data_IF_223354009811
#
_entry.id   IF_223354009811
#
_cell.length_a   1.000
_cell.length_b   1.000
_cell.length_c   1.000
_cell.angle_alpha   90.00
_cell.angle_beta   90.00
_cell.angle_gamma   90.00
#
_symmetry.space_group_name_H-M   'P 1'
#
loop_
_entity.id
_entity.type
_entity.pdbx_description
1 polymer ?
#
# COMPACT_ATOMS: atom_id res chain seq x y z
N UNK A 1 11.00 -7.55 -15.04
CA UNK A 1 10.69 -5.55 -14.52
C UNK A 1 10.27 -5.09 -16.04
N UNK A 2 9.45 -4.61 -15.71
CA UNK A 2 8.52 -3.37 -16.94
C UNK A 2 8.98 -2.36 -16.93
N UNK A 3 10.63 -2.27 -17.00
CA UNK A 3 11.37 -1.00 -16.83
C UNK A 3 11.71 -0.42 -18.24
N UNK A 4 12.34 -1.52 -18.59
CA UNK A 4 12.71 -1.72 -20.40
C UNK A 4 11.97 -0.73 -21.34
N UNK A 5 13.08 0.43 -21.90
CA UNK A 5 11.88 1.45 -23.29
C UNK A 5 11.51 0.71 -24.34
N UNK A 6 11.61 -0.39 -24.38
CA UNK A 6 11.69 -1.38 -25.83
C UNK A 6 10.68 -2.07 -25.16
N UNK A 7 10.25 -2.56 -23.77
CA UNK A 7 9.15 -3.22 -23.66
C UNK A 7 7.60 -2.13 -23.33
N UNK A 8 7.96 -0.76 -22.96
CA UNK A 8 6.70 0.24 -23.35
C UNK A 8 6.73 0.63 -24.31
N UNK A 9 7.68 0.54 -25.21
CA UNK A 9 7.07 0.85 -26.23
C UNK A 9 6.10 -0.55 -27.11
N UNK A 10 6.40 -1.59 -26.80
CA UNK A 10 5.86 -2.80 -27.29
C UNK A 10 4.17 -2.47 -26.72
N UNK A 11 3.59 -2.11 -24.97
CA UNK A 11 2.70 -1.78 -24.88
C UNK A 11 1.78 -0.64 -25.55
N UNK A 12 2.83 0.22 -25.84
CA UNK A 12 1.98 1.38 -26.99
C UNK A 12 1.36 0.57 -28.08
N UNK A 13 2.17 -0.17 -28.74
CA UNK A 13 1.37 -0.52 -29.74
C UNK A 13 -0.14 -1.59 -29.22
N UNK A 14 -0.06 -2.01 -28.10
CA UNK A 14 -0.84 -2.65 -28.26
C UNK A 14 -2.09 -1.87 -27.69
N UNK A 15 -1.96 -0.06 -27.51
CA UNK A 15 -3.02 0.34 -27.45
C UNK A 15 -3.87 1.18 -28.66
N UNK A 16 -2.79 0.51 -29.78
CA UNK A 16 -3.44 0.89 -31.36
C UNK A 16 -4.12 -0.15 -32.29
N UNK A 17 -4.44 -1.07 -31.11
CA UNK A 17 -5.71 -2.50 -30.88
C UNK A 17 -6.97 -1.63 -30.86
N UNK A 18 -7.94 -1.13 -32.10
CA UNK A 18 -8.99 -0.89 -32.42
C UNK A 18 -9.79 -0.97 -33.11
N UNK A 19 -11.19 -1.08 -33.19
CA UNK A 19 -12.27 -1.53 -34.25
C UNK A 19 -12.78 0.16 -34.68
N UNK A 20 -13.31 0.78 -35.78
CA UNK A 20 -14.16 1.84 -36.05
C UNK A 20 -14.63 2.32 -34.52
N UNK A 21 -15.21 1.51 -34.34
CA UNK A 21 -16.29 1.55 -33.46
C UNK A 21 -15.68 1.77 -31.90
N UNK A 22 -14.76 1.21 -31.26
CA UNK A 22 -14.42 0.81 -29.89
C UNK A 22 -13.13 0.49 -29.98
N UNK A 23 -12.36 0.92 -28.72
CA UNK A 23 -11.20 0.79 -28.14
C UNK A 23 -11.08 -1.05 -27.25
N UNK A 24 -10.29 -1.54 -27.74
CA UNK A 24 -10.66 -3.15 -27.78
C UNK A 24 -9.19 -3.57 -26.09
N UNK A 25 -9.00 -2.30 -25.85
CA UNK A 25 -7.85 -2.49 -24.62
C UNK A 25 -7.96 -1.65 -23.77
N UNK A 26 -7.67 -1.85 -22.93
CA UNK A 26 -7.91 -0.65 -21.56
C UNK A 26 -6.52 -1.46 -20.77
N UNK A 27 -5.30 -0.67 -20.72
CA UNK A 27 -4.54 -0.60 -20.22
C UNK A 27 -3.69 -0.07 -19.18
N UNK A 28 -3.59 -0.79 -17.77
CA UNK A 28 -3.22 0.02 -16.51
C UNK A 28 -1.99 -0.65 -16.08
N UNK A 29 -0.87 0.51 -16.00
CA UNK A 29 0.66 0.70 -15.67
C UNK A 29 0.52 0.82 -14.23
N UNK A 30 1.27 -0.15 -13.51
CA UNK A 30 1.63 -0.44 -12.20
C UNK A 30 2.10 -0.11 -11.89
N UNK A 31 3.24 0.89 -11.03
CA UNK A 31 4.88 0.60 -10.60
C UNK A 31 5.10 1.56 -9.58
N UNK A 32 6.55 1.44 -9.58
CA UNK A 32 6.92 2.47 -8.31
C UNK A 32 7.27 3.58 -8.96
N UNK A 33 7.55 4.82 -8.35
CA UNK A 33 8.06 6.46 -8.78
C UNK A 33 9.00 6.30 -10.00
N UNK A 34 10.07 5.44 -10.49
CA UNK A 34 10.57 5.00 -11.82
C UNK A 34 10.74 4.89 -12.77
N UNK A 35 8.74 4.29 -12.69
CA UNK A 35 8.18 3.66 -13.74
C UNK A 35 7.59 5.53 -14.68
N UNK A 36 7.38 6.31 -13.65
CA UNK A 36 6.83 7.57 -14.25
C UNK A 36 8.25 8.41 -14.91
N UNK A 37 9.09 8.42 -14.85
CA UNK A 37 10.19 9.32 -15.01
C UNK A 37 10.50 8.14 -16.87
N UNK A 38 10.38 6.90 -16.79
CA UNK A 38 10.64 6.18 -17.78
C UNK A 38 9.70 6.35 -18.88
N UNK A 39 8.18 6.80 -18.63
CA UNK A 39 7.14 7.29 -18.98
C UNK A 39 7.01 8.34 -19.68
N UNK A 40 7.77 9.65 -19.16
CA UNK A 40 8.12 11.03 -19.39
C UNK A 40 8.97 11.05 -20.14
N UNK A 41 10.08 10.27 -20.76
CA UNK A 41 10.81 10.11 -21.83
C UNK A 41 10.28 9.74 -23.24
N UNK A 42 9.04 8.85 -23.03
CA UNK A 42 8.28 8.13 -24.16
C UNK A 42 6.80 9.08 -24.35
N UNK A 43 7.81 9.77 -25.33
CA UNK A 43 6.40 11.37 -25.59
C UNK A 43 5.14 10.18 -26.11
N UNK A 44 5.26 9.39 -26.74
CA UNK A 44 3.91 9.08 -27.53
C UNK A 44 3.35 7.85 -26.48
N UNK A 45 3.81 7.52 -25.62
CA UNK A 45 3.45 6.52 -24.56
C UNK A 45 2.68 7.63 -23.36
N UNK A 46 3.26 9.07 -22.86
CA UNK A 46 2.60 10.00 -22.34
C UNK A 46 1.32 10.51 -22.72
N UNK A 47 1.25 10.63 -24.00
CA UNK A 47 -0.02 11.29 -24.22
C UNK A 47 -1.19 10.60 -24.76
N UNK A 48 -1.01 8.78 -24.35
CA UNK A 48 -2.21 8.09 -24.45
C UNK A 48 -2.31 7.82 -23.09
N UNK A 49 -1.68 8.42 -22.08
CA UNK A 49 -2.01 8.66 -20.14
C UNK A 49 -2.98 9.15 -20.53
N UNK A 50 -4.77 8.94 -20.24
CA UNK A 50 -5.50 9.72 -20.12
C UNK A 50 -5.73 9.74 -18.61
N UNK A 51 -5.27 8.80 -17.30
CA UNK A 51 -5.17 9.25 -16.17
C UNK A 51 -3.93 8.58 -15.28
N UNK A 52 -3.61 9.69 -14.73
CA UNK A 52 -2.34 9.33 -14.02
C UNK A 52 -2.80 9.49 -12.24
N UNK A 53 -2.44 8.43 -11.64
CA UNK A 53 -2.74 8.71 -10.06
C UNK A 53 -0.88 8.43 -9.52
N UNK A 54 -1.05 8.99 -8.33
CA UNK A 54 0.22 8.86 -7.26
C UNK A 54 -0.48 7.86 -5.70
N UNK A 55 0.03 6.96 -5.43
CA UNK A 55 -0.46 6.32 -4.37
C UNK A 55 0.58 6.75 -2.98
N UNK A 56 0.25 7.58 -2.20
CA UNK A 56 0.40 8.37 -1.20
C UNK A 56 0.63 7.52 -0.10
N UNK A 57 1.21 7.45 1.00
CA UNK A 57 1.12 6.84 2.08
C UNK A 57 -0.49 7.02 2.66
N UNK A 58 -0.90 6.60 3.38
CA UNK A 58 -2.27 6.81 4.15
C UNK A 58 -2.06 7.68 5.54
N UNK A 59 -3.10 8.72 5.59
CA UNK A 59 -3.04 9.46 6.61
C UNK A 59 -3.08 8.46 7.62
N UNK A 60 -3.85 9.30 9.16
CA UNK A 60 -3.83 8.81 10.55
C UNK A 60 -5.14 7.84 10.75
N UNK A 61 -5.85 8.68 10.05
CA UNK A 61 -7.59 8.23 10.00
C UNK A 61 -7.79 6.75 8.84
N UNK A 62 -7.16 7.38 7.74
CA UNK A 62 -6.81 6.45 6.98
C UNK A 62 -6.22 4.99 7.23
N UNK A 63 -4.71 5.65 7.95
CA UNK A 63 -4.00 4.24 8.84
C UNK A 63 -5.25 3.24 10.08
N UNK A 64 -5.60 4.29 10.94
CA UNK A 64 -6.87 3.59 11.80
C UNK A 64 -8.16 2.45 10.90
N UNK A 65 -8.31 3.39 10.01
CA UNK A 65 -9.61 2.55 8.98
C UNK A 65 -9.26 1.11 8.23
N UNK A 66 -7.47 1.66 7.92
CA UNK A 66 -6.82 0.20 7.31
C UNK A 66 -6.66 -0.97 8.35
N UNK A 67 -6.04 -0.59 9.23
CA UNK A 67 -5.91 -1.46 10.34
C UNK A 67 -7.22 -2.15 10.74
N UNK A 68 -8.62 -1.80 10.82
CA UNK A 68 -9.88 -1.79 11.36
C UNK A 68 -10.36 -2.93 10.52
N UNK A 69 -10.04 -2.91 9.03
CA UNK A 69 -10.62 -3.21 7.77
C UNK A 69 -10.23 -4.63 8.04
N UNK A 70 -8.37 -4.60 7.86
CA UNK A 70 -8.06 -5.57 7.98
C UNK A 70 -8.08 -7.17 9.35
N UNK A 71 -8.43 -6.72 10.60
CA UNK A 71 -8.44 -7.02 11.80
C UNK A 71 -10.11 -7.80 11.11
N UNK A 72 -11.48 -7.14 10.75
CA UNK A 72 -12.15 -7.62 10.80
C UNK A 72 -12.80 -8.30 9.72
N UNK A 73 -12.00 -8.30 8.89
CA UNK A 73 -11.87 -9.19 7.56
C UNK A 73 -11.00 -10.60 7.77
N UNK A 74 -10.56 -10.52 9.06
CA UNK A 74 -9.31 -11.75 9.57
C UNK A 74 -10.84 -11.73 10.65
N UNK A 75 -11.47 -11.83 10.80
CA UNK A 75 -13.09 -12.33 12.01
C UNK A 75 -12.71 -11.82 13.23
N UNK A 76 -12.05 -10.50 13.75
CA UNK A 76 -12.28 -9.81 14.61
C UNK A 76 -13.47 -9.55 14.63
N UNK A 77 -14.15 -9.68 15.92
CA UNK A 77 -15.23 -9.14 16.43
C UNK A 77 -15.39 -7.76 17.31
N UNK A 78 -13.95 -7.37 17.61
CA UNK A 78 -13.98 -6.40 18.59
C UNK A 78 -12.93 -5.47 18.31
N UNK A 79 -12.53 -4.66 19.39
CA UNK A 79 -11.69 -3.63 19.30
C UNK A 79 -10.49 -4.26 19.28
N UNK A 80 -9.39 -4.84 19.02
CA UNK A 80 -8.01 -5.42 19.38
C UNK A 80 -6.48 -4.09 19.60
N UNK A 81 -6.29 -3.54 18.88
CA UNK A 81 -6.28 -2.28 18.92
C UNK A 81 -6.54 -1.00 19.87
N UNK A 82 -6.00 -0.66 20.70
CA UNK A 82 -6.39 0.72 21.43
C UNK A 82 -6.18 1.61 20.88
N UNK A 83 -6.83 3.45 20.80
CA UNK A 83 -6.73 4.48 19.89
C UNK A 83 -5.26 4.79 19.94
N UNK A 84 -4.50 4.71 21.09
CA UNK A 84 -3.12 5.12 21.28
C UNK A 84 -2.14 4.41 20.82
N UNK A 85 -2.32 2.68 20.29
CA UNK A 85 -1.83 2.23 20.06
C UNK A 85 -1.78 1.82 18.73
N UNK A 86 -3.02 2.39 17.81
CA UNK A 86 -3.03 2.67 16.80
C UNK A 86 -2.28 4.03 16.03
N UNK A 87 -1.95 4.99 16.80
CA UNK A 87 -1.21 6.42 16.88
C UNK A 87 -0.14 6.28 16.58
N UNK A 88 0.48 4.90 17.46
CA UNK A 88 1.79 5.04 17.67
C UNK A 88 2.11 4.28 16.22
N UNK A 89 1.19 3.10 15.67
CA UNK A 89 1.44 2.25 14.75
C UNK A 89 1.89 3.52 13.56
N UNK A 90 0.69 4.64 13.28
CA UNK A 90 0.81 5.28 11.82
C UNK A 90 2.41 5.73 12.38
N UNK A 91 2.83 6.68 13.54
CA UNK A 91 3.73 7.60 13.57
C UNK A 91 4.80 6.86 13.32
N UNK A 92 4.91 5.16 13.49
CA UNK A 92 6.19 4.33 13.32
C UNK A 92 6.00 4.19 11.82
N UNK A 93 5.03 3.94 11.39
CA UNK A 93 5.20 3.04 10.04
C UNK A 93 4.92 4.72 8.71
N UNK A 94 4.75 5.17 9.42
CA UNK A 94 4.67 6.83 8.26
C UNK A 94 3.38 6.56 7.35
N UNK A 95 2.40 5.37 7.34
CA UNK A 95 1.05 5.53 6.70
C UNK A 95 1.63 4.66 5.67
N UNK A 96 2.54 3.43 5.93
CA UNK A 96 3.10 2.96 4.64
C UNK A 96 2.47 1.57 4.96
N UNK A 97 1.50 0.67 4.14
CA UNK A 97 0.98 -0.32 4.44
C UNK A 97 1.68 -1.76 5.23
N UNK A 98 2.95 -1.93 3.96
CA UNK A 98 3.87 -2.64 4.44
C UNK A 98 3.84 -2.68 6.13
N UNK A 99 5.06 -1.52 6.24
CA UNK A 99 5.52 -1.15 7.57
C UNK A 99 4.09 -1.36 8.68
N UNK A 100 2.93 -1.02 8.43
CA UNK A 100 1.82 -1.17 9.04
C UNK A 100 1.58 -2.48 9.64
N UNK A 101 1.51 -3.42 8.65
CA UNK A 101 0.92 -4.83 8.84
C UNK A 101 2.05 -5.79 9.27
N UNK A 102 3.50 -5.10 9.52
CA UNK A 102 5.13 -5.75 10.18
C UNK A 102 4.77 -5.39 11.76
N UNK A 103 4.15 -3.95 11.58
CA UNK A 103 4.64 -3.80 13.19
C UNK A 103 3.12 -4.55 14.03
N UNK A 104 1.92 -4.63 13.17
CA UNK A 104 0.75 -5.03 14.03
C UNK A 104 0.94 -6.46 14.06
N UNK A 105 1.29 -7.32 13.27
CA UNK A 105 1.84 -8.87 13.34
C UNK A 105 2.55 -8.90 14.35
N UNK A 106 3.26 -8.04 14.59
CA UNK A 106 4.36 -8.35 16.00
C UNK A 106 3.71 -7.41 16.86
N UNK A 107 2.79 -6.89 17.03
CA UNK A 107 2.11 -6.23 18.28
C UNK A 107 1.40 -7.27 18.62
N UNK A 108 0.73 -8.26 17.96
CA UNK A 108 -0.83 -9.50 17.89
C UNK A 108 0.24 -10.14 18.70
N UNK A 109 1.18 -10.65 18.29
CA UNK A 109 2.17 -11.91 18.56
C UNK A 109 2.51 -11.33 19.83
N UNK A 110 3.04 -10.45 20.23
CA UNK A 110 3.47 -9.63 21.82
C UNK A 110 2.26 -9.69 22.68
N UNK A 111 1.40 -9.35 21.90
CA UNK A 111 -0.49 -9.35 22.55
C UNK A 111 -0.65 -10.54 23.23
N UNK A 112 -0.64 -11.86 22.48
CA UNK A 112 -0.58 -12.95 22.85
C UNK A 112 0.08 -13.31 23.78
N UNK A 113 1.50 -13.59 23.82
CA UNK A 113 2.61 -13.79 24.84
C UNK A 113 2.43 -13.02 26.33
N UNK A 114 1.85 -11.77 26.18
CA UNK A 114 1.37 -11.26 27.36
C UNK A 114 0.22 -11.68 27.89
N UNK A 115 -0.85 -12.64 27.05
CA UNK A 115 -2.15 -12.70 27.59
C UNK A 115 -2.89 -11.81 27.46
N UNK A 116 -2.40 -10.49 26.62
CA UNK A 116 -3.13 -9.33 27.09
C UNK A 116 -4.83 -9.21 25.79
N UNK A 117 -5.65 -8.93 26.50
CA UNK A 117 -7.01 -8.75 26.07
C UNK A 117 -6.98 -7.96 24.73
N UNK A 118 -6.31 -6.89 24.77
CA UNK A 118 -6.03 -5.52 23.95
C UNK A 118 -4.90 -5.36 23.70
N UNK A 119 -4.05 -4.95 22.24
CA UNK A 119 -2.69 -4.13 22.29
C UNK A 119 -2.89 -2.75 22.60
N UNK A 120 -2.17 -2.19 23.36
CA UNK A 120 -1.93 -1.09 23.78
C UNK A 120 -0.41 -0.36 23.90
N UNK A 121 -0.32 0.78 23.62
CA UNK A 121 0.75 1.71 23.58
C UNK A 121 2.01 1.23 24.25
N UNK A 122 1.96 0.18 24.90
CA UNK A 122 3.03 -0.39 25.36
C UNK A 122 3.59 -1.63 25.04
N UNK A 123 2.73 -2.51 24.57
CA UNK A 123 2.73 -3.60 23.35
C UNK A 123 3.40 -2.96 22.49
N UNK A 124 2.80 -2.07 21.71
CA UNK A 124 3.33 -1.54 20.03
C UNK A 124 4.66 -1.18 20.39
N UNK A 125 5.13 -0.28 21.57
CA UNK A 125 6.63 0.27 21.24
C UNK A 125 7.25 -0.70 21.59
N UNK A 126 7.24 -1.96 22.49
CA UNK A 126 7.91 -2.92 22.26
C UNK A 126 7.88 -4.25 21.32
N UNK A 127 7.01 -4.00 20.61
CA UNK A 127 6.70 -4.51 19.03
C UNK A 127 7.90 -3.76 17.88
N UNK A 128 8.18 -1.91 18.41
CA UNK A 128 8.68 -1.53 17.67
C UNK A 128 10.29 -1.41 18.01
N UNK A 129 10.47 -1.96 19.11
CA UNK A 129 12.04 -2.19 19.86
C UNK A 129 12.50 -3.40 19.11
N UNK A 130 11.55 -4.47 19.33
CA UNK A 130 12.23 -5.77 18.77
C UNK A 130 12.07 -5.63 17.03
N UNK A 131 11.65 -4.86 16.67
CA UNK A 131 11.46 -4.86 14.61
C UNK A 131 13.01 -3.49 14.39
N UNK A 132 13.40 -3.14 15.47
CA UNK A 132 14.74 -1.92 14.88
C UNK A 132 15.94 -2.76 15.84
N UNK A 133 16.11 -4.03 16.28
CA UNK A 133 17.28 -5.21 16.18
C UNK A 133 17.22 -5.56 15.44
#
# INVERSE_FOLDING_TARGET
>A
VIGNRATLDELRMLLNIQTDDAFLVTLILLGQPPLLRSIAELQPLKERIAVKFNLGPLDAVNTMRYMLFRLKSSGACRGIFTREAAQLVYDFSGGIPLRINNLCDRALLMGVLHNARRVDSRIVREAIEDIGE
#
